data_IF_395557776482
#
_entry.id   IF_395557776482
#
_cell.length_a   1.000
_cell.length_b   1.000
_cell.length_c   1.000
_cell.angle_alpha   90.00
_cell.angle_beta   90.00
_cell.angle_gamma   90.00
#
_symmetry.space_group_name_H-M   'P 1'
#
loop_
_entity.id
_entity.type
_entity.pdbx_description
1 polymer ?
#
# COMPACT_ATOMS: atom_id res chain seq x y z
N UNK A 1 37.56 24.73 -20.76
CA UNK A 1 35.67 23.72 -20.26
C UNK A 1 35.03 23.50 -21.05
N UNK A 2 34.86 22.21 -21.49
CA UNK A 2 33.75 21.94 -22.61
C UNK A 2 32.39 22.00 -22.02
N UNK A 3 31.69 22.75 -22.59
CA UNK A 3 30.25 22.73 -22.74
C UNK A 3 29.66 21.66 -22.34
N UNK A 4 28.80 21.15 -20.92
CA UNK A 4 28.03 20.28 -20.80
C UNK A 4 26.70 20.30 -21.48
N UNK A 5 26.06 19.61 -22.34
CA UNK A 5 24.85 19.86 -22.75
C UNK A 5 23.64 20.06 -21.29
N UNK A 6 22.91 21.13 -22.19
CA UNK A 6 21.81 21.53 -20.90
C UNK A 6 20.99 20.56 -20.43
N UNK A 7 20.40 20.23 -19.08
CA UNK A 7 19.46 19.25 -18.55
C UNK A 7 18.09 19.29 -18.97
N UNK A 8 17.80 18.76 -20.20
CA UNK A 8 16.15 18.68 -20.36
C UNK A 8 15.41 18.78 -19.06
N UNK A 9 14.04 19.15 -19.16
CA UNK A 9 13.06 18.89 -18.49
C UNK A 9 12.53 17.47 -18.99
N UNK A 10 12.58 16.48 -18.44
CA UNK A 10 12.28 15.10 -18.64
C UNK A 10 12.99 13.87 -18.55
N UNK A 11 14.55 14.97 -17.98
CA UNK A 11 15.32 13.81 -17.56
C UNK A 11 15.12 12.98 -16.67
N UNK A 12 14.03 13.04 -15.72
CA UNK A 12 13.49 11.98 -14.42
C UNK A 12 13.78 10.73 -14.97
N UNK A 13 14.09 10.61 -13.74
CA UNK A 13 14.02 8.69 -13.45
C UNK A 13 12.94 7.65 -13.51
N UNK A 14 12.29 7.00 -14.00
CA UNK A 14 10.94 5.86 -13.40
C UNK A 14 10.75 6.12 -12.35
N UNK A 15 12.28 5.64 -11.07
CA UNK A 15 12.45 5.92 -9.91
C UNK A 15 12.58 7.20 -9.20
N UNK A 16 11.93 8.57 -9.88
CA UNK A 16 12.24 9.44 -9.06
C UNK A 16 11.95 9.47 -7.78
N UNK A 17 12.56 10.45 -6.92
CA UNK A 17 12.79 10.26 -5.28
C UNK A 17 12.70 9.08 -4.58
N UNK A 18 13.01 7.86 -5.39
CA UNK A 18 13.60 6.58 -4.86
C UNK A 18 15.12 6.06 -5.11
N UNK A 19 15.40 6.22 -5.69
CA UNK A 19 16.63 6.43 -6.17
C UNK A 19 17.40 7.62 -5.87
N UNK A 20 18.26 7.32 -4.76
CA UNK A 20 18.73 8.25 -4.01
C UNK A 20 20.96 7.91 -4.47
N UNK A 21 21.63 9.65 -4.50
CA UNK A 21 23.00 9.07 -4.38
C UNK A 21 23.13 8.77 -3.36
N UNK A 22 24.35 7.81 -2.81
CA UNK A 22 24.77 7.27 -1.71
C UNK A 22 25.53 8.61 -1.04
N UNK A 23 26.81 9.32 -1.98
CA UNK A 23 27.08 9.88 -1.64
C UNK A 23 26.69 11.65 -0.83
N UNK A 24 25.91 11.85 -1.93
CA UNK A 24 25.30 13.56 -1.46
C UNK A 24 23.66 13.10 -1.23
N UNK A 25 22.96 12.29 -0.96
CA UNK A 25 21.58 11.64 -1.03
C UNK A 25 20.12 13.06 -1.92
N UNK A 26 20.82 12.92 -2.65
CA UNK A 26 20.09 13.94 -4.00
C UNK A 26 19.39 12.81 -5.44
N UNK A 27 18.42 13.06 -5.85
CA UNK A 27 18.12 12.24 -6.49
C UNK A 27 18.78 11.76 -7.98
N UNK A 28 18.95 10.51 -7.95
CA UNK A 28 19.38 9.78 -9.18
C UNK A 28 18.17 10.45 -10.63
N UNK A 29 19.33 11.32 -11.70
CA UNK A 29 18.32 11.29 -13.01
C UNK A 29 19.18 10.55 -13.84
N UNK A 30 18.33 10.48 -15.43
CA UNK A 30 19.04 10.13 -16.89
C UNK A 30 19.27 11.47 -17.35
N UNK A 31 20.36 10.91 -17.75
CA UNK A 31 21.27 11.98 -18.52
C UNK A 31 21.36 11.42 -19.92
N UNK A 32 20.26 11.18 -21.03
CA UNK A 32 21.17 10.93 -22.44
C UNK A 32 21.62 11.49 -23.11
N UNK A 33 23.59 10.77 -23.47
CA UNK A 33 24.16 11.46 -24.22
C UNK A 33 23.88 10.89 -25.85
N UNK A 34 23.84 11.76 -26.95
CA UNK A 34 23.98 11.09 -28.50
C UNK A 34 25.00 11.97 -28.99
N UNK A 35 25.42 10.52 -29.64
CA UNK A 35 26.63 11.07 -30.22
C UNK A 35 26.50 10.18 -32.10
N UNK A 36 27.62 10.44 -32.55
CA UNK A 36 28.16 10.04 -34.07
C UNK A 36 27.75 8.41 -34.05
N UNK A 37 27.93 7.78 -33.08
CA UNK A 37 27.38 5.98 -32.54
C UNK A 37 26.66 5.96 -31.83
N UNK A 38 25.74 6.81 -31.75
CA UNK A 38 23.99 6.44 -31.42
C UNK A 38 23.74 7.18 -30.06
N UNK A 39 22.72 6.94 -29.07
CA UNK A 39 21.65 7.34 -28.10
C UNK A 39 22.43 6.84 -26.78
N UNK A 40 22.86 7.11 -25.29
CA UNK A 40 23.78 6.21 -24.55
C UNK A 40 22.80 6.99 -23.44
N UNK A 41 21.70 6.48 -22.59
CA UNK A 41 21.39 6.80 -21.24
C UNK A 41 22.53 6.43 -19.97
N UNK A 42 22.50 7.36 -19.36
CA UNK A 42 23.60 7.41 -18.12
C UNK A 42 22.60 7.92 -16.70
N UNK A 43 22.79 6.83 -15.61
CA UNK A 43 22.18 7.65 -14.44
C UNK A 43 23.16 8.36 -13.64
N UNK A 44 22.73 9.53 -13.35
CA UNK A 44 24.03 10.44 -12.74
C UNK A 44 23.23 11.00 -11.59
N UNK A 45 23.67 11.26 -10.87
CA UNK A 45 22.98 12.70 -9.65
C UNK A 45 23.12 13.70 -9.56
N UNK A 46 22.01 14.08 -9.32
CA UNK A 46 21.68 15.80 -9.56
C UNK A 46 22.77 16.70 -8.99
N UNK A 47 23.72 16.51 -8.18
CA UNK A 47 24.17 16.95 -7.25
C UNK A 47 25.73 17.03 -7.05
N UNK A 48 25.80 15.65 -7.69
CA UNK A 48 27.54 15.48 -7.35
C UNK A 48 28.62 16.40 -8.85
N UNK A 49 29.47 16.75 -8.68
CA UNK A 49 30.51 17.08 -9.52
C UNK A 49 30.54 16.24 -10.80
N UNK A 50 29.85 16.73 -12.09
CA UNK A 50 29.76 16.42 -13.19
C UNK A 50 28.74 15.45 -13.37
N UNK A 51 27.72 14.77 -12.13
CA UNK A 51 27.05 14.02 -11.82
C UNK A 51 27.55 12.33 -11.31
N UNK A 52 28.80 12.68 -10.63
CA UNK A 52 29.60 11.39 -10.53
C UNK A 52 29.70 10.61 -11.47
N UNK A 53 30.58 9.27 -11.15
CA UNK A 53 30.54 8.30 -12.04
C UNK A 53 28.93 7.74 -12.42
N UNK A 54 28.92 7.89 -14.22
CA UNK A 54 27.57 8.04 -14.52
C UNK A 54 27.34 6.49 -14.40
N UNK A 55 26.31 5.01 -14.13
CA UNK A 55 26.36 4.26 -14.37
C UNK A 55 25.62 3.74 -15.68
N UNK A 56 26.33 3.54 -16.60
CA UNK A 56 25.91 2.99 -17.88
C UNK A 56 24.32 2.46 -17.60
N UNK A 57 23.69 2.27 -18.70
CA UNK A 57 22.20 1.18 -18.69
C UNK A 57 21.55 1.28 -17.33
N UNK A 58 20.42 2.31 -17.25
CA UNK A 58 19.54 2.78 -16.33
C UNK A 58 18.53 1.59 -16.12
N UNK A 59 18.23 0.89 -16.96
CA UNK A 59 17.46 -0.22 -16.56
C UNK A 59 17.69 -1.46 -16.31
N UNK A 60 19.08 -1.51 -16.54
CA UNK A 60 19.42 -2.74 -15.35
C UNK A 60 19.66 -2.41 -14.05
N UNK A 61 19.74 -0.78 -13.74
CA UNK A 61 19.72 -0.39 -12.25
C UNK A 61 18.04 -0.63 -11.80
N UNK A 62 17.03 -0.41 -12.43
CA UNK A 62 16.02 -0.42 -12.51
C UNK A 62 15.40 -1.86 -12.44
N UNK A 63 15.62 -2.99 -13.24
CA UNK A 63 15.60 -4.20 -13.16
C UNK A 63 16.00 -4.46 -11.71
N UNK A 64 17.28 -4.43 -11.13
CA UNK A 64 17.92 -5.00 -10.04
C UNK A 64 16.61 -4.38 -9.00
N UNK A 65 16.44 -3.09 -8.79
CA UNK A 65 15.82 -2.45 -7.86
C UNK A 65 14.47 -3.48 -7.72
N UNK A 66 13.69 -3.68 -8.92
CA UNK A 66 12.43 -4.34 -9.10
C UNK A 66 12.48 -5.63 -8.54
N UNK A 67 13.48 -6.27 -8.56
CA UNK A 67 14.11 -7.18 -8.35
C UNK A 67 14.02 -8.10 -6.56
N UNK A 68 14.99 -6.54 -6.09
CA UNK A 68 15.30 -6.67 -4.68
C UNK A 68 14.16 -6.02 -4.06
N UNK A 69 13.28 -5.22 -4.38
CA UNK A 69 11.67 -4.72 -3.81
C UNK A 69 10.89 -6.03 -3.52
N UNK A 70 10.48 -7.15 -5.04
CA UNK A 70 9.80 -7.72 -5.08
C UNK A 70 10.68 -8.75 -4.19
N UNK A 71 11.57 -9.33 -3.63
CA UNK A 71 12.55 -10.09 -2.91
C UNK A 71 11.70 -9.85 -1.25
N UNK A 72 11.46 -8.52 -1.18
CA UNK A 72 10.91 -8.53 0.16
C UNK A 72 9.32 -7.88 0.35
N UNK A 73 9.01 -7.17 -0.63
CA UNK A 73 7.32 -6.55 -0.54
C UNK A 73 6.61 -7.72 -1.25
N UNK A 74 7.31 -8.20 -2.77
CA UNK A 74 6.28 -9.08 -3.29
C UNK A 74 4.97 -9.98 -2.80
N UNK A 75 5.25 -10.59 -2.10
CA UNK A 75 4.10 -11.71 -1.33
C UNK A 75 3.44 -11.13 -0.13
N UNK A 76 3.85 -9.52 0.06
CA UNK A 76 2.93 -9.25 1.04
C UNK A 76 1.32 -8.70 0.21
N UNK A 77 0.02 -9.41 1.18
CA UNK A 77 -1.25 -8.51 0.41
C UNK A 77 -0.87 -7.25 0.56
N UNK A 78 -1.71 -6.99 -0.70
CA UNK A 78 -2.41 -5.59 -0.61
C UNK A 78 -3.75 -4.96 -0.45
N UNK A 79 -3.50 -3.94 0.89
CA UNK A 79 -4.45 -4.00 2.27
C UNK A 79 -4.86 -2.51 1.25
N UNK A 80 -6.09 -2.83 1.62
CA UNK A 80 -7.06 -1.76 0.97
C UNK A 80 -7.49 -1.04 2.47
N UNK A 81 -7.81 0.39 2.74
CA UNK A 81 -8.63 1.40 3.80
C UNK A 81 -10.05 0.92 3.14
N UNK A 82 -10.91 0.44 4.11
CA UNK A 82 -12.17 0.71 3.58
C UNK A 82 -13.37 1.24 4.64
N UNK A 83 -14.15 2.11 4.16
CA UNK A 83 -15.29 2.96 5.64
C UNK A 83 -16.00 1.49 5.75
N UNK A 84 -16.17 1.07 7.25
CA UNK A 84 -17.33 0.22 7.90
C UNK A 84 -18.11 1.46 7.99
N UNK A 85 -19.67 1.50 7.85
CA UNK A 85 -20.65 1.85 8.27
C UNK A 85 -21.08 1.29 9.35
N UNK A 86 -20.97 1.86 10.83
CA UNK A 86 -21.62 1.69 11.91
C UNK A 86 -23.10 0.91 12.02
N UNK A 87 -23.74 1.65 10.93
CA UNK A 87 -25.07 1.99 10.76
C UNK A 87 -25.82 1.14 10.72
N UNK A 88 -25.43 -0.08 9.58
CA UNK A 88 -26.30 -1.58 9.59
C UNK A 88 -26.20 -2.26 11.07
N UNK A 89 -24.77 -2.21 11.50
CA UNK A 89 -24.99 -2.51 12.87
C UNK A 89 -25.64 -1.98 14.44
N UNK A 90 -25.42 -0.73 14.22
CA UNK A 90 -26.87 -0.44 14.59
C UNK A 90 -28.54 -0.56 14.45
N UNK A 91 -28.72 -0.45 13.03
CA UNK A 91 -30.00 -1.16 12.73
C UNK A 91 -29.93 -2.87 13.27
N UNK A 92 -28.89 -3.46 13.23
CA UNK A 92 -29.32 -4.78 13.93
C UNK A 92 -29.47 -4.74 15.25
N UNK A 93 -28.87 -4.03 16.15
CA UNK A 93 -28.55 -3.81 17.44
C UNK A 93 -29.88 -3.70 17.83
N UNK A 94 -30.64 -2.86 16.65
CA UNK A 94 -32.02 -2.14 16.92
C UNK A 94 -33.35 -3.09 17.00
N UNK A 95 -33.48 -3.61 15.97
CA UNK A 95 -33.82 -4.99 15.45
C UNK A 95 -34.37 -5.98 16.16
N UNK A 96 -32.63 -6.47 17.30
CA UNK A 96 -32.79 -7.47 18.43
C UNK A 96 -33.05 -6.82 19.41
N UNK A 97 -32.90 -5.47 19.73
CA UNK A 97 -33.85 -5.25 21.04
C UNK A 97 -34.97 -4.92 20.81
N UNK A 98 -35.44 -4.36 20.11
CA UNK A 98 -37.12 -4.52 19.35
C UNK A 98 -37.59 -6.26 19.14
N UNK A 99 -37.03 -7.12 19.20
CA UNK A 99 -37.75 -8.70 18.92
C UNK A 99 -37.60 -8.77 20.76
N UNK A 100 -36.52 -8.92 21.17
CA UNK A 100 -36.70 -8.98 23.11
C UNK A 100 -37.45 -8.80 23.41
N UNK A 101 -37.53 -7.12 23.45
CA UNK A 101 -38.90 -7.03 24.07
C UNK A 101 -40.15 -6.92 23.63
N UNK A 102 -40.34 -7.39 22.23
CA UNK A 102 -41.75 -8.40 22.16
C UNK A 102 -41.63 -9.81 22.74
N UNK A 103 -40.72 -10.57 22.55
CA UNK A 103 -40.48 -11.64 23.00
C UNK A 103 -40.80 -11.44 24.92
N UNK A 104 -40.22 -10.82 25.27
CA UNK A 104 -40.73 -10.58 26.84
C UNK A 104 -41.93 -10.31 27.01
N UNK A 105 -42.26 -8.91 26.51
CA UNK A 105 -44.01 -8.69 26.69
C UNK A 105 -44.98 -9.87 26.42
N UNK A 106 -44.55 -10.48 25.72
CA UNK A 106 -45.60 -11.76 25.11
C UNK A 106 -45.55 -12.74 25.87
N UNK A 107 -44.26 -13.26 26.58
CA UNK A 107 -44.45 -13.92 27.68
C UNK A 107 -45.08 -13.71 29.34
N UNK A 108 -45.15 -12.55 28.97
CA UNK A 108 -45.68 -11.80 30.65
C UNK A 108 -47.24 -12.60 30.66
N UNK A 109 -47.56 -12.50 32.13
CA UNK A 109 -49.18 -13.60 32.15
C UNK A 109 -50.12 -12.71 31.13
N UNK A 110 -50.86 -13.64 30.72
CA UNK A 110 -52.09 -13.76 29.60
C UNK A 110 -51.72 -13.07 28.37
N UNK A 111 -50.18 -12.74 27.86
CA UNK A 111 -49.33 -12.77 26.53
C UNK A 111 -49.23 -14.36 26.28
N UNK A 112 -49.00 -14.23 24.64
CA UNK A 112 -49.85 -15.01 23.54
C UNK A 112 -49.09 -16.37 23.62
N UNK A 113 -47.49 -15.80 23.97
CA UNK A 113 -46.73 -17.72 24.31
C UNK A 113 -46.99 -18.34 25.40
N UNK A 114 -47.94 -17.57 26.10
CA UNK A 114 -48.17 -18.28 28.13
C UNK A 114 -49.20 -19.22 28.01
N UNK A 115 -49.81 -19.49 26.89
CA UNK A 115 -50.98 -20.37 26.78
C UNK A 115 -50.96 -21.79 26.95
N UNK A 116 -49.64 -22.09 26.34
CA UNK A 116 -48.99 -23.12 26.48
C UNK A 116 -48.00 -23.73 26.53
N UNK A 117 -47.36 -24.96 27.86
CA UNK A 117 -46.13 -25.19 28.22
C UNK A 117 -45.49 -25.18 27.28
N UNK A 118 -45.75 -25.49 25.90
CA UNK A 118 -44.62 -25.77 24.72
C UNK A 118 -44.65 -24.86 23.92
N UNK A 119 -45.04 -23.49 24.05
CA UNK A 119 -45.05 -22.49 23.03
C UNK A 119 -44.22 -21.30 24.18
N UNK A 120 -44.24 -21.71 25.36
CA UNK A 120 -43.46 -20.61 26.44
C UNK A 120 -42.15 -20.84 26.24
N UNK A 121 -41.88 -22.59 26.44
CA UNK A 121 -40.21 -23.13 26.39
C UNK A 121 -39.79 -22.64 24.96
N UNK A 122 -40.34 -22.74 23.66
CA UNK A 122 -39.98 -22.29 22.56
C UNK A 122 -39.59 -20.84 22.27
N UNK A 123 -40.61 -19.95 23.16
CA UNK A 123 -40.23 -18.69 23.45
C UNK A 123 -38.89 -18.17 24.01
N UNK A 124 -38.65 -18.86 25.13
CA UNK A 124 -38.07 -18.53 26.34
C UNK A 124 -36.22 -19.15 25.48
N UNK A 125 -36.57 -20.28 24.80
CA UNK A 125 -35.68 -20.52 24.00
C UNK A 125 -35.22 -19.89 22.76
N UNK A 126 -35.61 -19.00 21.77
CA UNK A 126 -35.56 -17.41 21.33
C UNK A 126 -35.34 -16.57 21.71
N UNK A 127 -36.01 -16.15 23.00
CA UNK A 127 -35.91 -14.93 23.55
C UNK A 127 -34.20 -15.31 23.74
N UNK A 128 -33.55 -16.50 24.80
CA UNK A 128 -32.34 -16.37 24.79
C UNK A 128 -31.03 -16.59 23.91
N UNK A 129 -31.75 -16.74 22.63
CA UNK A 129 -31.00 -17.06 21.75
C UNK A 129 -30.53 -15.53 21.00
N UNK A 130 -31.68 -14.63 21.20
CA UNK A 130 -31.44 -13.28 20.54
C UNK A 130 -30.59 -12.46 21.46
N UNK A 131 -30.69 -12.62 23.09
CA UNK A 131 -30.14 -12.05 23.74
C UNK A 131 -28.56 -12.39 23.33
N UNK A 132 -28.40 -13.91 23.07
CA UNK A 132 -26.95 -14.44 22.62
C UNK A 132 -26.34 -13.51 21.82
N UNK A 133 -27.43 -13.46 20.34
CA UNK A 133 -26.72 -12.81 19.02
C UNK A 133 -26.50 -11.65 19.59
N UNK A 134 -27.60 -10.81 20.35
CA UNK A 134 -27.22 -9.28 20.74
C UNK A 134 -25.64 -9.04 21.69
N UNK A 135 -25.26 -9.97 22.45
CA UNK A 135 -24.56 -10.28 23.22
C UNK A 135 -22.83 -10.12 22.22
N UNK A 136 -23.13 -11.22 21.57
CA UNK A 136 -22.20 -11.52 20.81
C UNK A 136 -21.95 -9.97 19.33
N UNK A 137 -22.48 -9.12 19.78
CA UNK A 137 -21.94 -8.11 18.84
C UNK A 137 -20.90 -7.44 19.46
N UNK A 138 -19.90 -7.13 18.86
CA UNK A 138 -19.62 -6.22 19.59
C UNK A 138 -19.30 -4.48 19.48
N UNK A 139 -19.19 -3.81 20.69
CA UNK A 139 -19.76 -2.57 20.68
C UNK A 139 -19.07 -1.32 19.63
N UNK A 140 -17.37 -1.95 19.45
CA UNK A 140 -16.60 -1.06 18.44
C UNK A 140 -17.33 -1.05 16.75
N UNK A 141 -17.92 -2.34 16.69
CA UNK A 141 -18.40 -2.61 15.74
C UNK A 141 -19.70 -1.61 15.10
N UNK A 142 -20.52 -1.17 16.32
CA UNK A 142 -21.33 -0.07 15.73
C UNK A 142 -20.95 1.45 16.03
N UNK A 143 -19.70 1.54 15.79
CA UNK A 143 -18.92 2.92 15.33
C UNK A 143 -18.78 2.72 14.14
N UNK A 144 -18.75 3.69 13.27
CA UNK A 144 -18.06 4.23 12.20
C UNK A 144 -16.71 3.85 12.18
N UNK A 145 -16.01 3.41 11.72
CA UNK A 145 -14.23 2.95 11.17
C UNK A 145 -13.92 2.89 9.81
N UNK A 146 -12.24 2.71 10.25
CA UNK A 146 -11.75 2.60 8.93
C UNK A 146 -11.18 1.57 9.35
N UNK A 147 -11.65 0.11 8.46
CA UNK A 147 -11.27 -1.00 8.68
C UNK A 147 -10.22 -1.90 7.10
N UNK A 148 -8.86 -1.97 7.16
CA UNK A 148 -7.70 -2.87 6.56
C UNK A 148 -8.66 -3.85 6.02
N UNK A 149 -9.06 -4.19 4.59
CA UNK A 149 -9.45 -5.01 3.97
C UNK A 149 -8.04 -5.64 3.12
N UNK A 150 -8.09 -6.77 3.22
CA UNK A 150 -7.44 -7.81 1.95
C UNK A 150 -7.75 -7.75 0.79
N UNK A 151 -6.99 -6.48 0.23
CA UNK A 151 -7.53 -6.53 -1.61
C UNK A 151 -7.82 -7.66 -2.22
N UNK A 152 -7.27 -8.60 -1.99
CA UNK A 152 -7.16 -10.01 -2.96
C UNK A 152 -6.21 -10.25 -3.91
N UNK A 153 -5.54 -9.74 -3.94
CA UNK A 153 -4.01 -9.59 -4.60
C UNK A 153 -2.17 -9.14 -3.63
N UNK A 154 -1.58 -9.82 -4.30
CA UNK A 154 -0.26 -9.44 -3.27
C UNK A 154 0.35 -8.04 -4.27
N UNK A 155 1.35 -7.47 -3.60
CA UNK A 155 1.98 -6.25 -3.98
C UNK A 155 2.80 -6.66 -5.74
N UNK A 156 3.22 -7.94 -5.73
CA UNK A 156 4.05 -8.99 -6.92
C UNK A 156 2.89 -9.31 -8.38
N UNK A 157 1.63 -8.91 -7.78
CA UNK A 157 0.47 -8.92 -8.73
C UNK A 157 0.18 -7.55 -8.83
N UNK A 158 -0.33 -6.69 -7.75
CA UNK A 158 -0.37 -5.37 -8.36
C UNK A 158 0.53 -4.53 -9.43
N UNK A 159 2.02 -4.70 -8.93
CA UNK A 159 2.72 -4.35 -9.94
C UNK A 159 3.02 -4.79 -11.07
N UNK A 160 3.13 -6.48 -11.35
CA UNK A 160 2.91 -7.16 -12.71
C UNK A 160 1.49 -5.97 -13.59
N UNK A 161 0.73 -5.70 -12.99
CA UNK A 161 -0.69 -5.14 -13.79
C UNK A 161 -0.32 -4.02 -14.07
N UNK A 162 0.08 -3.19 -12.97
CA UNK A 162 0.19 -2.32 -13.03
C UNK A 162 1.91 -1.49 -13.33
N UNK A 163 2.56 -1.93 -13.79
CA UNK A 163 4.17 -2.05 -14.27
C UNK A 163 5.15 -1.16 -13.39
N UNK A 164 6.19 -0.64 -13.63
CA UNK A 164 7.09 0.23 -13.23
C UNK A 164 6.71 1.23 -12.37
N UNK A 165 5.69 2.08 -13.26
CA UNK A 165 5.18 3.40 -12.54
C UNK A 165 4.35 3.26 -11.18
N UNK A 166 3.16 2.09 -11.00
CA UNK A 166 3.00 1.75 -9.84
C UNK A 166 3.50 1.66 -9.01
N UNK A 167 4.67 0.59 -9.31
CA UNK A 167 5.75 0.12 -8.16
C UNK A 167 6.56 1.70 -7.90
N UNK A 168 7.17 2.52 -9.12
CA UNK A 168 7.57 3.70 -8.63
C UNK A 168 6.81 4.52 -7.13
N UNK A 169 5.47 5.03 -7.52
CA UNK A 169 4.35 5.24 -6.97
C UNK A 169 4.10 4.54 -5.57
N UNK A 170 3.95 3.40 -5.85
CA UNK A 170 4.02 3.42 -4.08
C UNK A 170 5.39 3.55 -3.05
N UNK A 171 6.99 2.58 -4.04
CA UNK A 171 7.75 3.12 -2.98
C UNK A 171 7.77 4.49 -2.62
N UNK A 172 7.89 5.63 -3.41
CA UNK A 172 7.96 6.96 -3.35
C UNK A 172 6.84 7.18 -1.88
N UNK A 173 5.55 6.53 -2.37
CA UNK A 173 4.69 7.01 -0.97
C UNK A 173 4.68 6.60 0.34
N UNK A 174 5.02 5.58 0.52
CA UNK A 174 5.60 4.81 1.73
C UNK A 174 7.07 5.03 1.83
N UNK A 175 7.74 6.17 1.37
CA UNK A 175 9.25 6.38 1.99
C UNK A 175 10.40 5.10 1.23
N UNK A 176 10.26 4.34 0.91
CA UNK A 176 11.38 3.56 0.48
C UNK A 176 11.94 3.96 -0.14
N UNK A 177 13.45 4.06 -0.12
CA UNK A 177 14.77 4.91 -0.77
C UNK A 177 15.55 3.72 -1.58
N UNK A 178 16.57 3.69 -2.22
CA UNK A 178 17.83 3.09 -2.75
C UNK A 178 18.72 3.51 -2.84
N UNK A 179 19.99 3.56 -2.25
CA UNK A 179 20.93 3.90 -2.40
C UNK A 179 21.69 3.46 -3.22
N UNK A 180 22.51 4.55 -4.29
CA UNK A 180 23.14 4.18 -5.75
C UNK A 180 24.31 4.24 -5.12
N UNK A 181 25.14 3.17 -5.19
CA UNK A 181 26.93 3.55 -4.74
C UNK A 181 27.67 3.16 -6.28
N UNK A 182 28.24 3.87 -6.85
CA UNK A 182 29.12 4.06 -8.21
C UNK A 182 30.25 4.01 -7.80
N UNK A 183 31.07 2.97 -7.94
CA UNK A 183 32.77 2.82 -7.42
C UNK A 183 33.60 3.07 -8.80
N UNK A 184 34.89 3.88 -9.28
CA UNK A 184 35.28 3.63 -10.36
C UNK A 184 36.28 2.49 -10.06
N UNK A 185 36.03 1.55 -11.24
CA UNK A 185 37.32 0.10 -11.19
C UNK A 185 38.13 0.80 -12.27
N UNK A 186 39.79 0.67 -12.13
CA UNK A 186 41.02 1.13 -12.63
C UNK A 186 40.43 0.51 -13.65
N UNK A 187 40.72 0.47 -15.13
CA UNK A 187 41.03 -0.03 -16.36
C UNK A 187 39.56 -0.38 -16.92
N UNK A 188 38.64 -0.17 -16.57
CA UNK A 188 36.99 -0.03 -16.86
C UNK A 188 36.55 1.13 -16.73
N UNK A 189 36.16 1.34 -17.93
CA UNK A 189 35.19 2.88 -18.58
C UNK A 189 33.65 2.74 -17.57
N UNK A 190 33.34 2.03 -17.36
CA UNK A 190 31.97 1.83 -16.28
C UNK A 190 32.52 1.36 -15.12
N UNK A 191 31.51 2.60 -14.24
CA UNK A 191 31.72 2.42 -12.84
C UNK A 191 31.08 0.65 -11.96
N UNK A 192 31.54 0.02 -11.10
CA UNK A 192 30.73 -1.07 -10.19
C UNK A 192 29.86 -0.06 -9.47
N UNK A 193 28.64 -0.71 -9.90
CA UNK A 193 26.94 0.15 -8.91
C UNK A 193 27.13 -0.73 -8.14
N UNK A 194 26.38 -0.70 -6.98
CA UNK A 194 25.92 -1.32 -6.24
C UNK A 194 24.94 -0.56 -5.27
N UNK A 195 23.50 -1.30 -5.58
CA UNK A 195 22.21 -0.74 -4.77
C UNK A 195 21.85 -1.28 -2.78
N UNK A 196 21.69 0.01 -2.38
CA UNK A 196 20.91 -0.79 -0.81
C UNK A 196 19.75 -0.01 -1.18
N UNK A 197 18.88 -1.36 -0.38
CA UNK A 197 17.27 -0.82 -0.47
C UNK A 197 17.41 -0.18 1.17
N UNK A 198 16.95 1.09 1.58
CA UNK A 198 16.01 1.47 2.51
C UNK A 198 14.94 1.32 2.85
N UNK A 199 13.89 -0.52 3.77
CA UNK A 199 12.86 0.09 4.01
C UNK A 199 12.53 0.63 5.31
N UNK A 200 11.17 1.61 5.67
CA UNK A 200 11.09 1.86 6.72
C UNK A 200 10.52 0.93 7.55
N UNK A 201 10.93 0.90 9.03
CA UNK A 201 10.22 -0.02 9.65
C UNK A 201 9.03 -0.59 9.96
N UNK A 202 7.95 0.86 9.55
CA UNK A 202 6.70 1.07 9.40
C UNK A 202 6.27 0.82 8.11
N UNK A 203 6.55 0.04 7.40
CA UNK A 203 6.51 0.54 5.71
C UNK A 203 5.40 -0.61 5.61
N UNK A 204 4.52 -1.32 6.16
CA UNK A 204 3.72 -2.49 6.24
C UNK A 204 2.28 -1.41 6.41
N UNK A 205 2.42 -0.58 7.18
CA UNK A 205 1.55 -0.19 7.60
C UNK A 205 1.03 1.01 6.41
N UNK A 206 2.14 1.44 6.11
CA UNK A 206 2.22 2.57 4.82
C UNK A 206 1.79 2.64 3.45
N UNK A 207 2.06 0.53 3.50
CA UNK A 207 1.56 -0.11 2.29
C UNK A 207 0.18 -0.38 1.67
N UNK A 208 -0.79 0.21 2.69
CA UNK A 208 -2.16 0.46 3.33
C UNK A 208 -2.60 1.52 1.99
N UNK A 209 -3.39 1.10 0.93
CA UNK A 209 -3.79 1.89 0.00
C UNK A 209 -5.73 2.69 0.44
N UNK A 210 -5.15 4.18 0.74
CA UNK A 210 -6.20 4.40 1.31
C UNK A 210 -7.29 4.90 0.40
N UNK A 211 -8.35 4.42 0.15
CA UNK A 211 -9.34 5.27 -0.98
C UNK A 211 -9.50 6.28 -1.30
N UNK A 212 -9.13 7.57 -0.76
CA UNK A 212 -8.51 8.96 -0.87
C UNK A 212 -7.59 9.07 -1.78
N UNK A 213 -6.51 7.85 -1.73
CA UNK A 213 -5.70 7.94 -2.90
C UNK A 213 -5.60 7.75 -4.31
N UNK A 214 -7.22 7.31 -4.61
CA UNK A 214 -7.99 7.11 -5.60
C UNK A 214 -8.51 8.48 -6.05
N UNK A 215 -8.56 9.42 -5.33
CA UNK A 215 -10.07 10.69 -5.13
C UNK A 215 -9.35 11.82 -5.96
N UNK A 216 -8.14 11.19 -6.40
CA UNK A 216 -7.20 12.52 -7.23
C UNK A 216 -6.65 12.49 -8.58
N UNK A 217 -7.99 11.80 -9.19
CA UNK A 217 -7.07 10.89 -10.71
C UNK A 217 -8.42 10.85 -11.75
N UNK A 218 -9.31 12.20 -11.53
CA UNK A 218 -10.26 12.49 -13.04
C UNK A 218 -10.39 14.42 -12.59
#
# INVERSE_FOLDING_TARGET
MKKQPPRRPGGATQFLGVLLCAECKTNMTVQVTRNGFGTYPYLRCRNCKSGGHGAPNPERVYERLVEDVLKVLGDFPVQVRQYAEGAEVRREIKRLQESIALYMKELEPGGRYTKTRFTKEQAETTLDKLIGELEAIDPETAKDRWVNVHGGKTFREHWQEGGMEAMSADLYRVGIRCEVTRTKVPGVRAPKVHLRLLIPKDVRERLVIREDDFAQAF
#
